data_IF_224044268846
#
_entry.id   IF_224044268846
#
_cell.length_a   1.000
_cell.length_b   1.000
_cell.length_c   1.000
_cell.angle_alpha   90.00
_cell.angle_beta   90.00
_cell.angle_gamma   90.00
#
_symmetry.space_group_name_H-M   'P 1'
#
loop_
_entity.id
_entity.type
_entity.pdbx_description
1 polymer ?
#
# COMPACT_ATOMS: atom_id res chain seq x y z
N UNK A 1 13.20 5.42 -1.00
CA UNK A 1 12.50 4.76 -2.78
C UNK A 1 11.32 5.34 -2.19
N UNK A 2 9.96 5.61 -3.03
CA UNK A 2 8.73 6.03 -2.91
C UNK A 2 7.91 4.37 -2.59
N UNK A 3 7.05 4.38 -1.85
CA UNK A 3 6.32 2.67 -2.01
C UNK A 3 5.15 3.06 -3.33
N UNK A 4 5.02 2.01 -3.46
CA UNK A 4 3.89 1.36 -5.08
C UNK A 4 3.00 0.77 -4.13
N UNK A 5 1.80 1.17 -4.26
CA UNK A 5 0.24 0.77 -3.62
C UNK A 5 0.02 0.62 -5.00
N UNK A 6 -0.31 -1.23 -5.60
CA UNK A 6 -1.45 -1.77 -6.69
C UNK A 6 -2.78 -1.52 -6.25
N UNK A 7 -3.31 -0.72 -7.12
CA UNK A 7 -5.15 -1.13 -7.41
C UNK A 7 -5.05 -2.55 -8.00
N UNK A 8 -5.88 -2.77 -7.65
CA UNK A 8 -6.45 -4.08 -8.72
C UNK A 8 -8.03 -4.35 -8.37
N UNK A 9 -8.64 -5.11 -9.37
CA UNK A 9 -9.69 -5.67 -9.15
C UNK A 9 -10.53 -5.52 -10.66
N UNK A 10 -11.73 -6.37 -10.60
CA UNK A 10 -12.50 -6.69 -11.73
C UNK A 10 -13.10 -5.17 -12.12
N UNK A 11 -13.52 -5.43 -13.81
CA UNK A 11 -14.24 -4.13 -14.21
C UNK A 11 -16.13 -4.19 -13.48
N UNK A 12 -16.52 -2.47 -13.30
CA UNK A 12 -17.37 -2.26 -12.40
C UNK A 12 -17.22 -2.56 -11.27
N UNK A 13 -16.32 -2.83 -10.34
CA UNK A 13 -16.16 -2.63 -9.09
C UNK A 13 -15.94 -1.47 -8.39
N UNK A 14 -15.84 -0.48 -9.32
CA UNK A 14 -15.68 0.60 -8.66
C UNK A 14 -13.86 1.46 -8.81
N UNK A 15 -13.11 0.67 -9.00
CA UNK A 15 -11.44 0.50 -9.13
C UNK A 15 -11.19 2.15 -9.72
N UNK A 16 -12.26 2.46 -10.66
CA UNK A 16 -11.44 3.69 -11.34
C UNK A 16 -11.68 4.87 -10.59
N UNK A 17 -13.19 4.53 -9.67
CA UNK A 17 -13.62 5.27 -8.87
C UNK A 17 -12.75 5.81 -7.62
N UNK A 18 -12.53 4.81 -6.96
CA UNK A 18 -10.73 4.55 -5.69
C UNK A 18 -10.13 5.30 -6.34
N UNK A 19 -9.11 4.96 -7.83
CA UNK A 19 -7.98 5.62 -7.97
C UNK A 19 -8.30 7.59 -8.53
N UNK A 20 -9.65 7.35 -8.75
CA UNK A 20 -9.59 8.82 -8.77
C UNK A 20 -10.10 9.64 -7.71
N UNK A 21 -10.54 9.04 -6.72
CA UNK A 21 -11.29 9.59 -5.38
C UNK A 21 -9.75 9.44 -4.45
N UNK A 22 -9.21 8.42 -4.48
CA UNK A 22 -7.52 8.57 -4.02
C UNK A 22 -6.04 9.70 -4.75
N UNK A 23 -6.31 10.07 -5.90
CA UNK A 23 -5.41 10.74 -6.45
C UNK A 23 -6.00 12.28 -6.58
N UNK A 24 -7.18 12.25 -6.81
CA UNK A 24 -7.72 14.01 -6.24
C UNK A 24 -7.00 14.34 -5.30
N UNK A 25 -5.86 15.08 -5.65
CA UNK A 25 -5.53 16.46 -4.19
C UNK A 25 -5.09 17.69 -5.33
N UNK A 26 -5.77 18.81 -4.92
CA UNK A 26 -4.88 20.22 -5.15
C UNK A 26 -4.13 19.94 -4.69
N UNK A 27 -3.08 19.95 -5.44
CA UNK A 27 -1.56 20.35 -4.71
C UNK A 27 -1.77 21.99 -5.13
N UNK A 28 -1.85 22.95 -4.82
CA UNK A 28 -1.33 23.96 -5.27
C UNK A 28 -0.30 23.96 -7.10
N UNK A 29 -0.66 24.94 -8.22
CA UNK A 29 0.36 24.45 -8.99
C UNK A 29 1.66 25.60 -8.70
N UNK A 30 2.89 24.43 -8.26
CA UNK A 30 4.01 24.89 -8.67
C UNK A 30 5.04 23.93 -7.74
N UNK A 31 4.52 22.65 -7.08
CA UNK A 31 5.49 21.32 -6.37
C UNK A 31 5.96 20.57 -7.30
N UNK A 32 6.11 20.21 -8.85
CA UNK A 32 6.17 19.19 -9.60
C UNK A 32 7.56 19.28 -10.09
N UNK A 33 8.80 18.83 -9.53
CA UNK A 33 9.48 18.13 -10.57
C UNK A 33 9.27 16.70 -11.08
N UNK A 34 9.11 16.29 -12.41
CA UNK A 34 8.93 15.15 -12.72
C UNK A 34 7.47 14.16 -12.89
N UNK A 35 6.93 14.37 -13.72
CA UNK A 35 5.60 13.78 -13.92
C UNK A 35 6.07 13.37 -15.09
N UNK A 36 5.66 11.83 -14.73
CA UNK A 36 6.14 10.45 -15.72
C UNK A 36 4.82 10.07 -16.46
N UNK A 37 5.01 10.33 -17.54
CA UNK A 37 4.33 9.71 -18.89
C UNK A 37 3.78 8.70 -18.96
N UNK A 38 2.95 8.18 -17.84
CA UNK A 38 2.47 6.99 -17.76
C UNK A 38 0.96 7.06 -17.05
N UNK A 39 -0.28 7.19 -17.87
CA UNK A 39 -1.55 7.63 -17.74
C UNK A 39 -2.23 5.90 -16.26
N UNK A 40 -1.32 5.01 -15.90
CA UNK A 40 -1.51 4.11 -15.09
C UNK A 40 -1.75 4.53 -13.60
N UNK A 41 -0.25 5.34 -13.58
CA UNK A 41 0.44 6.03 -11.96
C UNK A 41 -0.06 7.63 -11.69
N UNK A 42 -1.00 7.22 -10.41
CA UNK A 42 -1.13 8.52 -10.00
C UNK A 42 -0.22 8.58 -8.45
N UNK A 43 -0.13 10.34 -8.12
CA UNK A 43 0.04 10.80 -6.86
C UNK A 43 -1.24 10.20 -5.86
N UNK A 44 -1.16 9.66 -4.82
CA UNK A 44 -2.00 10.08 -3.57
C UNK A 44 -1.07 10.07 -2.30
N UNK A 45 -2.04 10.24 -1.32
CA UNK A 45 -0.98 10.47 0.05
C UNK A 45 -1.54 9.03 1.17
N UNK A 46 -0.64 9.68 2.35
CA UNK A 46 -1.09 8.70 3.44
C UNK A 46 -1.13 10.22 4.84
N UNK A 47 -1.74 9.50 4.99
CA UNK A 47 -1.54 10.82 6.45
C UNK A 47 -0.64 10.04 7.80
N UNK A 48 -0.28 11.03 8.02
CA UNK A 48 0.66 10.71 9.47
C UNK A 48 0.27 12.30 10.23
N UNK A 49 0.21 12.15 11.48
CA UNK A 49 0.15 12.74 12.56
C UNK A 49 1.55 13.66 12.56
N UNK A 50 1.61 14.80 12.51
CA UNK A 50 2.84 15.70 12.11
C UNK A 50 3.38 15.91 13.42
N UNK A 51 5.01 15.35 13.72
CA UNK A 51 5.70 15.75 15.19
C UNK A 51 6.00 17.13 14.76
N UNK A 52 5.77 18.13 14.18
CA UNK A 52 5.93 19.59 13.99
C UNK A 52 5.73 20.33 15.47
N UNK A 53 4.09 19.43 15.69
CA UNK A 53 3.20 20.36 16.97
C UNK A 53 4.12 19.91 18.41
N UNK A 54 5.09 18.87 18.34
CA UNK A 54 4.92 18.45 19.30
C UNK A 54 6.56 18.62 20.06
N UNK A 55 7.17 20.06 18.67
CA UNK A 55 8.58 20.81 19.62
C UNK A 55 7.42 21.93 18.95
N UNK A 56 6.73 22.65 19.61
CA UNK A 56 6.12 23.61 19.35
C UNK A 56 6.19 24.74 17.78
N UNK A 57 6.60 23.79 17.02
CA UNK A 57 6.65 24.00 15.45
C UNK A 57 5.81 24.46 14.69
N UNK A 58 5.75 24.58 13.71
CA UNK A 58 4.50 24.80 12.07
C UNK A 58 5.56 24.37 11.28
N UNK A 59 5.84 22.89 10.69
CA UNK A 59 5.95 22.41 9.47
C UNK A 59 6.06 23.29 8.25
N UNK A 60 6.64 23.32 7.36
CA UNK A 60 6.68 24.03 6.27
C UNK A 60 7.10 23.08 5.27
N UNK A 61 6.20 21.70 4.75
CA UNK A 61 6.41 20.54 3.75
C UNK A 61 7.25 21.62 2.34
N UNK A 62 8.23 20.34 2.10
CA UNK A 62 8.72 20.58 0.73
C UNK A 62 8.21 19.47 -0.17
N UNK A 63 7.49 18.43 0.25
CA UNK A 63 6.76 17.50 -0.28
C UNK A 63 5.34 17.25 0.33
N UNK A 64 4.62 17.11 -0.77
CA UNK A 64 3.40 16.87 -0.24
C UNK A 64 2.60 18.32 0.44
N UNK A 65 2.26 18.18 1.70
CA UNK A 65 0.96 19.04 2.72
C UNK A 65 1.20 18.69 3.53
N UNK A 66 0.64 19.66 4.62
CA UNK A 66 0.21 19.39 5.92
C UNK A 66 -0.96 20.37 6.07
N UNK A 67 -1.67 19.93 7.16
CA UNK A 67 -3.42 20.84 7.40
C UNK A 67 -3.76 19.92 8.37
N UNK A 68 -3.34 20.78 9.29
CA UNK A 68 -4.29 20.89 11.12
C UNK A 68 -3.73 19.95 11.37
N UNK A 69 -1.81 19.86 11.70
CA UNK A 69 -1.65 18.55 12.37
C UNK A 69 -1.36 17.49 11.23
N UNK A 70 -1.90 17.11 10.69
CA UNK A 70 -2.32 15.89 9.82
C UNK A 70 -1.07 16.13 8.52
N UNK A 71 0.25 15.36 8.13
CA UNK A 71 1.00 15.25 7.25
C UNK A 71 0.33 14.17 6.18
N UNK A 72 0.19 14.81 5.00
CA UNK A 72 -0.14 13.78 3.52
C UNK A 72 1.28 13.79 3.28
N UNK A 73 1.29 12.51 3.94
CA UNK A 73 2.99 12.11 2.84
C UNK A 73 2.76 11.29 1.32
N UNK A 74 3.27 12.00 -0.05
CA UNK A 74 2.84 11.58 -1.09
C UNK A 74 3.02 9.56 -1.22
N UNK A 75 2.70 8.99 -1.82
CA UNK A 75 2.66 7.64 -2.47
C UNK A 75 2.04 8.24 -3.76
N UNK A 76 3.09 6.66 -4.37
CA UNK A 76 2.55 6.59 -5.96
C UNK A 76 1.19 5.14 -5.92
N UNK A 77 0.13 5.26 -6.57
CA UNK A 77 -0.89 4.45 -6.54
C UNK A 77 -1.11 4.31 -7.99
N UNK A 78 -0.53 3.07 -8.22
CA UNK A 78 -0.78 2.37 -9.75
C UNK A 78 -2.23 1.29 -10.00
N UNK A 79 -2.47 2.08 -11.21
CA UNK A 79 -3.61 1.00 -11.51
C UNK A 79 -3.61 -0.34 -12.40
N UNK A 80 -3.74 -1.18 -11.35
CA UNK A 80 -3.34 -2.17 -12.67
C UNK A 80 -4.10 -2.83 -13.17
N UNK A 81 -3.84 -3.25 -14.49
CA UNK A 81 -5.14 -3.86 -15.34
C UNK A 81 -5.51 -4.92 -14.99
N UNK A 82 -6.89 -5.33 -14.92
CA UNK A 82 -7.76 -6.50 -14.57
C UNK A 82 -7.65 -7.15 -15.23
N UNK A 83 -7.36 -8.25 -14.05
CA UNK A 83 -7.09 -9.72 -14.30
C UNK A 83 -8.65 -10.39 -15.00
N UNK A 84 -8.08 -10.94 -16.20
CA UNK A 84 -9.10 -11.79 -17.44
C UNK A 84 -8.54 -13.24 -16.71
N UNK A 85 -9.68 -14.12 -16.20
CA UNK A 85 -9.31 -15.53 -15.93
C UNK A 85 -8.52 -16.23 -17.04
N UNK A 86 -7.21 -17.24 -16.36
CA UNK A 86 -6.56 -17.66 -16.87
C UNK A 86 -5.65 -16.76 -17.95
N UNK A 87 -5.07 -15.69 -17.07
CA UNK A 87 -4.17 -14.99 -17.11
C UNK A 87 -2.66 -15.51 -16.66
N UNK A 88 -2.47 -16.23 -15.67
CA UNK A 88 -1.31 -17.38 -15.55
C UNK A 88 -1.08 -18.42 -16.53
N UNK A 89 -2.20 -18.75 -17.60
CA UNK A 89 -1.97 -19.86 -18.23
C UNK A 89 -1.21 -19.53 -19.95
N UNK A 90 -0.98 -17.56 -19.86
CA UNK A 90 -0.47 -17.12 -20.58
C UNK A 90 -1.62 -16.57 -22.32
N UNK A 91 -3.22 -16.79 -21.83
CA UNK A 91 -4.21 -15.84 -22.29
C UNK A 91 -3.78 -14.25 -21.81
N UNK A 92 -3.72 -13.45 -23.50
CA UNK A 92 -4.05 -11.87 -23.32
C UNK A 92 -3.35 -11.26 -22.73
N UNK A 93 -3.44 -10.48 -21.94
CA UNK A 93 -2.57 -9.06 -21.67
C UNK A 93 -1.33 -9.79 -20.22
N UNK A 94 -1.50 -10.97 -20.01
CA UNK A 94 -0.47 -11.25 -19.06
C UNK A 94 0.33 -10.46 -18.57
N UNK A 95 1.19 -10.69 -19.38
CA UNK A 95 2.32 -10.25 -19.32
C UNK A 95 2.61 -8.91 -19.04
N UNK A 96 1.81 -7.62 -19.62
CA UNK A 96 1.50 -6.53 -18.89
C UNK A 96 1.22 -6.20 -17.42
N UNK A 97 0.15 -6.93 -17.42
CA UNK A 97 -0.39 -6.92 -16.03
C UNK A 97 0.57 -7.01 -15.41
N UNK A 98 1.02 -8.43 -15.25
CA UNK A 98 2.21 -9.07 -14.54
C UNK A 98 3.48 -8.12 -13.85
N UNK A 99 4.24 -7.43 -15.20
CA UNK A 99 4.59 -5.88 -14.81
C UNK A 99 4.60 -5.09 -14.10
N UNK A 100 3.27 -4.41 -13.95
CA UNK A 100 2.41 -3.55 -13.13
C UNK A 100 2.73 -3.89 -11.82
N UNK A 101 2.18 -5.19 -11.71
CA UNK A 101 1.98 -6.14 -9.93
C UNK A 101 3.33 -6.28 -10.03
N UNK A 102 4.32 -6.72 -10.63
CA UNK A 102 5.60 -6.73 -10.33
C UNK A 102 5.82 -5.01 -9.34
N UNK A 103 6.07 -3.97 -9.98
CA UNK A 103 6.33 -2.96 -10.03
C UNK A 103 5.42 -2.29 -8.01
N UNK A 104 4.56 -2.69 -7.77
CA UNK A 104 3.97 -2.76 -6.37
C UNK A 104 4.44 -3.13 -5.72
N UNK A 105 4.51 -2.96 -4.38
CA UNK A 105 4.56 -3.12 -3.25
C UNK A 105 3.59 -3.93 -2.27
N UNK A 106 2.67 -3.12 -2.27
CA UNK A 106 1.01 -3.88 -2.26
C UNK A 106 0.07 -3.84 -2.68
N UNK A 107 -0.42 -4.35 -2.67
CA UNK A 107 -1.95 -4.58 -3.32
C UNK A 107 -3.44 -4.43 -2.40
N UNK A 108 -3.95 -3.06 -2.82
CA UNK A 108 -5.47 -2.99 -2.92
C UNK A 108 -6.07 -3.48 -3.77
N UNK A 109 -7.39 -4.59 -3.27
CA UNK A 109 -8.33 -5.23 -4.15
C UNK A 109 -9.15 -4.93 -3.58
N UNK A 110 -9.92 -3.77 -4.61
CA UNK A 110 -11.34 -3.10 -4.64
C UNK A 110 -12.28 -4.65 -5.60
N UNK A 111 -13.18 -4.42 -4.34
CA UNK A 111 -14.08 -5.96 -4.76
C UNK A 111 -15.43 -5.30 -4.14
N UNK A 112 -16.31 -5.82 -5.29
CA UNK A 112 -18.28 -5.50 -5.19
C UNK A 112 -18.42 -5.91 -3.69
N UNK A 113 -18.72 -5.35 -2.51
CA UNK A 113 -19.75 -6.17 -1.56
C UNK A 113 -21.17 -6.17 -1.81
N UNK A 114 -21.70 -5.46 -2.85
CA UNK A 114 -23.04 -5.64 -3.40
C UNK A 114 -23.81 -6.92 -3.79
N UNK A 115 -22.54 -7.39 -4.46
CA UNK A 115 -22.81 -8.63 -5.21
C UNK A 115 -24.03 -8.73 -6.37
N UNK A 116 -23.54 -6.99 -7.35
CA UNK A 116 -24.16 -6.62 -8.47
C UNK A 116 -23.66 -7.10 -9.33
N UNK A 117 -22.32 -7.64 -9.45
CA UNK A 117 -21.31 -7.43 -10.76
C UNK A 117 -20.73 -8.82 -10.64
N UNK A 118 -20.72 -9.53 -11.22
CA UNK A 118 -19.91 -10.52 -11.92
C UNK A 118 -18.83 -10.77 -12.06
N UNK A 119 -18.05 -11.76 -12.23
CA UNK A 119 -16.08 -12.10 -12.33
C UNK A 119 -16.13 -11.25 -13.68
N UNK A 120 -16.81 -11.04 -14.72
CA UNK A 120 -16.57 -10.04 -16.33
C UNK A 120 -16.79 -8.77 -15.87
N UNK A 121 -17.88 -8.28 -14.89
CA UNK A 121 -17.65 -6.82 -14.06
C UNK A 121 -19.51 -6.94 -14.87
N UNK A 122 -20.01 -7.94 -15.53
CA UNK A 122 -21.41 -7.63 -15.52
C UNK A 122 -22.37 -7.79 -14.82
N UNK A 123 -23.80 -6.74 -14.90
CA UNK A 123 -25.04 -7.04 -14.08
C UNK A 123 -25.50 -8.29 -13.60
N UNK A 124 -25.16 -8.67 -12.03
CA UNK A 124 -25.71 -9.45 -11.95
C UNK A 124 -26.57 -9.73 -10.49
N UNK A 125 -27.07 -10.46 -10.08
CA UNK A 125 -27.69 -10.77 -8.70
C UNK A 125 -27.11 -11.77 -7.94
N UNK A 126 -26.75 -11.43 -6.69
CA UNK A 126 -26.31 -12.26 -5.79
C UNK A 126 -25.69 -13.34 -5.39
N UNK A 127 -24.18 -12.52 -6.87
CA UNK A 127 -22.83 -13.08 -7.24
C UNK A 127 -22.04 -12.79 -5.24
N UNK A 128 -21.63 -13.97 -4.94
CA UNK A 128 -20.77 -14.01 -3.41
C UNK A 128 -19.40 -13.05 -4.05
N UNK A 129 -19.30 -12.14 -2.85
CA UNK A 129 -17.91 -11.21 -3.11
C UNK A 129 -16.98 -12.05 -3.12
N UNK A 130 -16.46 -13.25 -2.34
CA UNK A 130 -15.33 -14.55 -2.34
C UNK A 130 -15.43 -15.01 -2.88
N UNK A 131 -15.57 -15.25 -4.02
CA UNK A 131 -15.28 -15.72 -5.56
C UNK A 131 -14.36 -14.60 -6.26
N UNK A 132 -14.69 -13.32 -5.83
CA UNK A 132 -14.22 -12.71 -6.60
C UNK A 132 -12.57 -11.90 -5.77
N UNK A 133 -12.63 -12.67 -4.62
CA UNK A 133 -11.06 -12.35 -3.95
C UNK A 133 -10.12 -13.77 -3.79
N UNK A 134 -11.22 -14.94 -3.87
CA UNK A 134 -10.57 -16.02 -4.13
C UNK A 134 -9.87 -16.30 -5.62
N UNK A 135 -10.35 -15.72 -6.21
CA UNK A 135 -10.45 -15.25 -8.33
C UNK A 135 -8.82 -15.16 -8.14
N UNK A 136 -8.59 -13.52 -7.83
CA UNK A 136 -7.29 -13.17 -7.32
C UNK A 136 -6.36 -13.85 -6.50
N UNK A 137 -6.45 -14.31 -5.14
CA UNK A 137 -5.62 -15.33 -4.83
C UNK A 137 -4.69 -16.27 -5.68
N UNK A 138 -5.90 -17.08 -6.04
CA UNK A 138 -5.68 -17.91 -6.63
C UNK A 138 -4.85 -18.08 -7.83
N UNK A 139 -4.88 -16.65 -8.84
CA UNK A 139 -4.34 -16.48 -10.16
C UNK A 139 -2.94 -15.88 -9.66
N UNK A 140 -2.43 -15.58 -8.76
CA UNK A 140 -1.36 -14.92 -8.46
C UNK A 140 -1.16 -16.58 -7.86
N UNK A 141 -0.98 -17.12 -6.88
CA UNK A 141 -0.72 -18.35 -6.22
C UNK A 141 0.06 -19.28 -6.94
N UNK A 142 -0.62 -19.56 -8.33
CA UNK A 142 -0.74 -20.20 -9.63
C UNK A 142 0.59 -19.49 -10.51
N UNK A 143 0.15 -18.24 -10.69
CA UNK A 143 1.45 -17.19 -11.50
C UNK A 143 3.13 -17.74 -10.52
N UNK A 144 3.21 -17.05 -8.88
CA UNK A 144 4.20 -17.51 -8.63
C UNK A 144 4.62 -19.12 -8.40
N UNK A 145 4.08 -19.88 -8.28
CA UNK A 145 4.29 -21.31 -8.60
C UNK A 145 4.77 -21.28 -9.90
N UNK A 146 4.38 -20.99 -11.20
CA UNK A 146 4.88 -20.77 -12.75
C UNK A 146 6.42 -20.50 -12.59
N UNK A 147 6.74 -19.29 -11.67
CA UNK A 147 7.71 -18.90 -11.67
C UNK A 147 8.99 -19.46 -10.52
N UNK A 148 8.24 -20.06 -9.44
CA UNK A 148 8.97 -21.50 -8.85
C UNK A 148 9.33 -22.49 -9.49
N UNK A 149 8.79 -22.76 -10.36
CA UNK A 149 9.01 -24.32 -11.31
C UNK A 149 10.34 -24.14 -11.83
N UNK A 150 10.46 -22.61 -12.75
CA UNK A 150 11.35 -22.56 -13.76
C UNK A 150 12.61 -22.32 -12.61
N UNK A 151 12.50 -21.89 -11.45
CA UNK A 151 13.54 -21.63 -10.39
C UNK A 151 13.96 -23.33 -10.17
N UNK A 152 13.23 -24.39 -10.24
CA UNK A 152 13.45 -25.54 -9.59
C UNK A 152 13.82 -26.27 -10.72
N UNK A 153 13.31 -25.76 -12.60
CA UNK A 153 13.72 -26.41 -13.04
C UNK A 153 15.51 -25.72 -13.24
N UNK A 154 15.56 -24.36 -13.35
CA UNK A 154 17.10 -24.53 -13.43
C UNK A 154 18.09 -24.57 -12.34
N UNK A 155 17.44 -24.95 -11.24
CA UNK A 155 18.42 -25.69 -9.98
C UNK A 155 18.93 -26.90 -10.53
N UNK A 156 17.94 -27.99 -10.98
CA UNK A 156 17.94 -29.29 -11.22
C UNK A 156 19.07 -29.27 -13.14
N UNK A 157 18.63 -28.48 -13.59
CA UNK A 157 19.35 -28.35 -15.17
C UNK A 157 21.08 -27.85 -14.66
N UNK A 158 21.55 -27.56 -13.80
CA UNK A 158 22.71 -27.78 -13.03
C UNK A 158 24.11 -26.73 -14.04
N UNK A 159 23.28 -25.58 -14.44
CA UNK A 159 23.53 -25.30 -15.37
C UNK A 159 24.77 -23.74 -14.86
N UNK A 160 25.24 -23.88 -13.89
CA UNK A 160 26.28 -23.31 -13.26
C UNK A 160 27.74 -23.62 -12.49
N UNK A 161 27.90 -25.35 -12.48
CA UNK A 161 28.80 -26.10 -12.41
C UNK A 161 29.31 -25.77 -11.08
N UNK A 162 28.38 -25.39 -10.14
CA UNK A 162 29.08 -25.45 -8.69
C UNK A 162 27.89 -25.79 -8.41
N UNK A 163 27.75 -26.60 -6.77
CA UNK A 163 26.04 -27.08 -5.91
C UNK A 163 25.71 -25.59 -5.02
N UNK A 164 25.01 -25.06 -6.13
CA UNK A 164 24.10 -23.86 -5.39
C UNK A 164 22.97 -24.10 -4.91
N UNK A 165 23.05 -23.69 -3.53
CA UNK A 165 21.94 -24.20 -2.57
C UNK A 165 20.68 -23.66 -3.45
N UNK A 166 19.34 -24.47 -3.50
CA UNK A 166 18.04 -24.15 -3.90
C UNK A 166 17.63 -23.12 -3.83
N UNK A 167 17.74 -22.26 -2.42
CA UNK A 167 17.35 -20.51 -2.23
C UNK A 167 18.49 -19.87 -3.06
N UNK A 168 19.79 -20.00 -3.68
CA UNK A 168 20.15 -18.71 -4.85
C UNK A 168 19.62 -18.85 -5.84
N UNK A 169 19.31 -20.20 -6.22
CA UNK A 169 18.69 -19.73 -7.66
C UNK A 169 17.15 -19.58 -7.79
N UNK A 170 16.29 -20.63 -6.55
CA UNK A 170 15.16 -19.28 -6.13
C UNK A 170 14.91 -17.94 -6.34
N UNK A 171 16.29 -16.92 -5.68
CA UNK A 171 16.28 -16.05 -4.91
C UNK A 171 16.32 -15.10 -6.41
N UNK A 172 17.56 -15.74 -7.37
CA UNK A 172 17.58 -15.23 -8.50
C UNK A 172 16.55 -15.28 -9.50
N UNK A 173 15.37 -16.33 -9.54
CA UNK A 173 14.66 -16.01 -10.22
C UNK A 173 13.66 -15.58 -9.93
N UNK A 174 13.66 -15.21 -8.64
CA UNK A 174 12.08 -14.31 -8.05
C UNK A 174 12.48 -13.06 -7.46
N UNK A 175 14.06 -12.57 -7.99
CA UNK A 175 14.41 -11.49 -7.69
C UNK A 175 13.59 -10.00 -8.19
N UNK A 176 12.92 -10.45 -8.63
CA UNK A 176 11.17 -9.10 -9.75
C UNK A 176 11.10 -9.00 -7.96
N UNK A 177 10.29 -9.63 -7.30
CA UNK A 177 9.70 -10.07 -6.26
C UNK A 177 10.62 -8.88 -4.94
N UNK A 178 11.31 -8.37 -5.43
CA UNK A 178 12.58 -7.99 -4.07
C UNK A 178 12.75 -8.58 -2.70
N UNK A 179 12.90 -9.96 -3.03
CA UNK A 179 13.29 -11.10 -2.12
C UNK A 179 14.47 -11.63 -2.44
N UNK A 180 15.07 -12.28 -0.96
CA UNK A 180 16.80 -12.63 -0.97
C UNK A 180 16.87 -14.10 -0.82
N UNK A 181 18.25 -14.81 -0.84
CA UNK A 181 17.90 -16.09 -0.77
C UNK A 181 17.52 -16.46 1.00
N UNK A 182 18.49 -15.97 1.51
CA UNK A 182 17.62 -15.81 3.43
C UNK A 182 16.18 -15.57 3.63
N UNK A 183 15.30 -14.93 2.89
CA UNK A 183 14.25 -14.70 3.15
C UNK A 183 13.55 -15.96 2.76
N UNK A 184 14.07 -16.50 1.06
CA UNK A 184 13.44 -17.89 0.68
C UNK A 184 13.64 -18.70 1.98
N UNK A 185 15.18 -18.61 1.54
CA UNK A 185 15.26 -20.05 2.84
C UNK A 185 14.62 -20.37 4.23
N UNK A 186 14.18 -18.88 4.80
CA UNK A 186 13.31 -18.63 5.72
C UNK A 186 11.56 -19.60 5.47
N UNK A 187 11.45 -18.85 4.28
CA UNK A 187 9.95 -19.52 4.12
C UNK A 187 9.84 -20.87 3.55
N UNK A 188 11.08 -21.60 3.38
CA UNK A 188 11.10 -23.08 2.86
C UNK A 188 10.80 -23.62 4.50
N UNK A 189 11.90 -23.24 5.27
CA UNK A 189 11.76 -23.68 7.00
C UNK A 189 10.68 -23.44 7.36
N UNK A 190 9.88 -22.51 7.62
CA UNK A 190 8.82 -22.09 7.81
C UNK A 190 7.38 -23.28 7.64
N UNK A 191 7.43 -23.79 6.36
CA UNK A 191 6.12 -24.44 5.93
C UNK A 191 6.66 -25.76 5.88
N UNK A 192 8.31 -26.36 7.00
CA UNK A 192 8.40 -27.69 7.59
C UNK A 192 8.73 -28.05 5.88
N UNK A 193 9.20 -27.39 5.08
CA UNK A 193 9.98 -28.08 3.83
C UNK A 193 11.52 -28.13 3.70
N UNK A 194 11.75 -29.41 3.31
CA UNK A 194 12.78 -29.62 3.05
C UNK A 194 13.71 -28.94 1.76
N UNK A 195 15.26 -28.68 1.90
CA UNK A 195 15.92 -27.83 1.03
C UNK A 195 16.30 -28.62 -0.10
N UNK A 196 15.68 -29.91 -0.23
CA UNK A 196 15.92 -30.34 -1.09
C UNK A 196 14.75 -30.73 -2.27
N UNK A 197 14.87 -30.12 -3.65
CA UNK A 197 13.53 -29.74 -4.08
C UNK A 197 12.95 -30.99 -5.18
N UNK A 198 14.00 -32.59 -4.62
CA UNK A 198 13.79 -33.48 -5.28
C UNK A 198 12.58 -34.58 -4.22
N UNK A 199 12.54 -33.95 -3.06
CA UNK A 199 11.66 -34.45 -1.64
C UNK A 199 9.95 -33.41 -2.05
N UNK A 200 10.51 -32.14 -2.68
CA UNK A 200 8.84 -31.23 -2.62
C UNK A 200 7.90 -31.96 -3.63
N UNK A 201 6.75 -32.36 -3.28
CA UNK A 201 5.54 -32.69 -3.77
C UNK A 201 4.85 -31.95 -4.16
N UNK A 202 4.06 -31.81 -5.18
CA UNK A 202 3.26 -30.57 -5.76
C UNK A 202 2.46 -29.70 -5.09
N UNK A 203 1.92 -30.17 -3.72
CA UNK A 203 1.33 -29.49 -2.48
C UNK A 203 2.57 -28.88 -1.74
N UNK A 204 3.58 -28.91 -1.80
CA UNK A 204 4.64 -28.26 -1.25
C UNK A 204 5.22 -27.01 -2.07
N UNK A 205 5.47 -27.26 -3.32
CA UNK A 205 5.45 -25.84 -3.89
C UNK A 205 4.22 -25.30 -4.06
N UNK A 206 3.15 -25.60 -3.84
CA UNK A 206 1.67 -24.54 -3.94
C UNK A 206 1.56 -23.32 -2.78
N UNK A 207 2.08 -24.08 -2.01
CA UNK A 207 2.43 -23.70 -0.56
C UNK A 207 3.40 -22.73 -0.34
N UNK A 208 4.86 -23.04 -0.41
CA UNK A 208 5.93 -22.16 -0.99
C UNK A 208 5.18 -21.25 -1.89
N UNK A 209 4.95 -21.44 -3.23
CA UNK A 209 4.12 -20.07 -3.93
C UNK A 209 3.68 -19.39 -3.20
N UNK A 210 2.55 -20.08 -2.32
CA UNK A 210 1.36 -19.18 -1.84
C UNK A 210 1.63 -18.27 -0.70
N UNK A 211 2.81 -18.45 0.05
CA UNK A 211 3.73 -17.79 1.22
C UNK A 211 4.40 -16.92 0.81
N UNK A 212 5.30 -16.97 -0.38
CA UNK A 212 5.96 -16.17 -0.83
C UNK A 212 5.15 -15.21 -1.37
N UNK A 213 4.18 -15.40 -2.11
CA UNK A 213 3.28 -14.44 -2.52
C UNK A 213 2.60 -13.17 -1.29
N UNK A 214 2.14 -14.42 -0.68
CA UNK A 214 1.94 -13.31 0.67
C UNK A 214 2.65 -12.32 1.48
N UNK A 215 4.24 -12.82 1.64
CA UNK A 215 5.20 -11.77 2.23
C UNK A 215 5.63 -11.01 0.85
N UNK A 216 6.12 -11.43 -0.42
CA UNK A 216 6.50 -10.23 -0.70
C UNK A 216 5.20 -9.78 -1.86
N UNK A 217 3.87 -9.40 -1.71
CA UNK A 217 2.83 -9.18 -2.49
C UNK A 217 1.69 -9.13 -1.39
N UNK A 218 1.68 -8.80 -0.48
CA UNK A 218 0.37 -8.27 0.62
C UNK A 218 -0.74 -8.06 -0.25
N UNK A 219 -1.87 -8.01 0.31
CA UNK A 219 -3.22 -8.27 -0.41
C UNK A 219 -4.03 -7.17 0.93
N UNK A 220 -5.12 -6.29 0.83
CA UNK A 220 -5.81 -5.94 1.68
C UNK A 220 -7.01 -5.51 0.66
N UNK A 221 -8.16 -5.77 1.25
CA UNK A 221 -9.45 -5.83 0.28
C UNK A 221 -9.87 -4.30 1.02
N UNK A 222 -10.64 -3.63 0.01
CA UNK A 222 -11.40 -2.35 -0.11
C UNK A 222 -12.65 -2.96 -0.77
N UNK A 223 -13.55 -3.52 0.32
CA UNK A 223 -15.04 -3.74 0.30
C UNK A 223 -15.63 -2.70 0.03
N UNK A 224 -16.19 -2.61 -1.13
CA UNK A 224 -16.43 -1.57 -2.06
C UNK A 224 -17.94 -1.30 -2.09
N UNK A 225 -18.43 -0.23 -2.36
CA UNK A 225 -19.95 -0.01 -2.13
C UNK A 225 -20.91 -0.66 -0.92
N UNK A 226 -19.94 -0.11 0.32
CA UNK A 226 -20.57 -0.65 1.44
C UNK A 226 -21.69 0.28 2.09
N UNK A 227 -22.26 1.08 0.90
CA UNK A 227 -23.17 2.24 1.43
C UNK A 227 -24.71 1.35 1.11
N UNK A 228 -24.32 0.33 1.01
CA UNK A 228 -25.52 -0.13 0.66
C UNK A 228 -25.69 -1.71 2.00
N UNK A 229 -27.49 -2.01 2.47
CA UNK A 229 -27.78 -2.91 3.22
C UNK A 229 -26.85 -4.31 3.25
N UNK A 230 -26.59 -4.76 1.96
CA UNK A 230 -26.49 -5.99 1.81
C UNK A 230 -25.46 -6.33 1.40
N UNK A 231 -24.09 -4.90 0.92
CA UNK A 231 -22.93 -5.51 1.18
C UNK A 231 -22.44 -5.35 2.47
N UNK A 232 -23.21 -4.24 3.68
CA UNK A 232 -22.84 -4.86 4.96
C UNK A 232 -23.29 -6.09 5.76
N UNK A 233 -24.19 -6.88 5.23
CA UNK A 233 -24.32 -8.14 5.54
C UNK A 233 -23.43 -9.23 4.98
N UNK A 234 -23.14 -8.79 3.58
CA UNK A 234 -21.62 -9.56 3.13
C UNK A 234 -20.95 -9.47 3.79
N UNK A 235 -20.34 -8.27 4.00
CA UNK A 235 -18.97 -7.40 4.73
C UNK A 235 -19.11 -7.93 6.22
N UNK A 236 -20.10 -8.25 7.20
CA UNK A 236 -19.99 -8.92 8.47
C UNK A 236 -19.50 -10.37 8.32
N UNK A 237 -20.71 -11.37 7.50
CA UNK A 237 -20.53 -12.75 7.15
C UNK A 237 -19.00 -13.19 6.36
N UNK A 238 -18.78 -12.41 5.61
CA UNK A 238 -16.86 -13.15 4.96
C UNK A 238 -16.12 -12.30 6.17
N UNK A 239 -15.77 -11.52 6.69
CA UNK A 239 -15.05 -10.71 8.19
C UNK A 239 -14.87 -11.83 9.07
N UNK A 240 -15.63 -12.60 8.68
CA UNK A 240 -16.74 -13.58 10.64
C UNK A 240 -15.82 -15.04 9.78
N UNK A 241 -15.70 -15.10 8.49
CA UNK A 241 -14.88 -16.48 8.12
C UNK A 241 -13.59 -16.11 8.23
N UNK A 242 -12.70 -17.13 9.31
CA UNK A 242 -11.52 -17.50 9.34
C UNK A 242 -10.97 -18.11 8.17
N UNK A 243 -11.33 -18.48 7.15
CA UNK A 243 -10.73 -18.71 5.96
C UNK A 243 -10.05 -17.35 5.19
N UNK A 244 -10.64 -16.29 5.79
CA UNK A 244 -10.10 -14.97 5.26
C UNK A 244 -9.89 -14.16 6.67
N UNK A 245 -8.86 -14.45 7.89
CA UNK A 245 -8.24 -14.02 8.76
C UNK A 245 -6.98 -13.35 8.09
N UNK A 246 -5.96 -14.10 7.17
CA UNK A 246 -5.10 -13.63 6.56
C UNK A 246 -5.56 -12.22 6.06
N UNK A 247 -6.68 -11.78 5.50
CA UNK A 247 -7.04 -10.42 4.67
C UNK A 247 -7.07 -9.59 5.49
N UNK A 248 -6.46 -8.22 5.25
CA UNK A 248 -7.44 -6.93 6.10
C UNK A 248 -8.55 -6.57 5.47
N UNK A 249 -9.50 -6.16 5.72
CA UNK A 249 -10.52 -5.93 5.61
C UNK A 249 -10.74 -4.18 5.73
N UNK A 250 -10.99 -3.02 4.73
CA UNK A 250 -11.28 -1.91 4.92
C UNK A 250 -12.90 -1.70 4.08
N UNK A 251 -13.83 -1.53 4.79
CA UNK A 251 -15.49 -1.11 4.62
C UNK A 251 -15.12 0.54 3.46
N UNK A 252 -15.64 0.39 2.35
CA UNK A 252 -15.33 1.48 1.58
C UNK A 252 -16.68 1.53 0.37
N UNK A 253 -16.82 3.25 0.87
CA UNK A 253 -17.71 4.02 -0.42
C UNK A 253 -16.69 4.58 -1.45
N UNK A 254 -16.08 3.95 -2.54
CA UNK A 254 -15.36 5.09 -3.37
C UNK A 254 -16.26 6.04 -3.91
N UNK A 255 -17.44 6.20 -3.85
CA UNK A 255 -18.53 7.01 -3.92
C UNK A 255 -18.72 8.21 -3.87
N UNK A 256 -18.41 7.53 -2.28
CA UNK A 256 -18.76 8.52 -1.03
C UNK A 256 -17.84 9.61 -1.21
N UNK A 257 -16.46 9.13 -1.41
CA UNK A 257 -15.35 9.84 -0.98
C UNK A 257 -15.21 10.55 -2.57
N UNK A 258 -15.97 10.40 -3.71
CA UNK A 258 -15.28 11.06 -4.79
C UNK A 258 -16.84 12.03 -4.86
N UNK A 259 -17.97 11.74 -4.00
CA UNK A 259 -18.74 13.21 -3.83
C UNK A 259 -18.81 14.25 -3.02
N UNK A 260 -17.94 13.81 -1.92
CA UNK A 260 -17.63 14.40 -1.26
C UNK A 260 -16.30 15.15 -1.46
N UNK A 261 -14.93 15.10 -2.53
CA UNK A 261 -14.18 15.63 -2.85
C UNK A 261 -14.19 16.96 -3.69
N UNK A 262 -15.88 16.49 -4.97
CA UNK A 262 -15.79 16.95 -5.58
C UNK A 262 -17.17 18.37 -4.68
N UNK A 263 -18.15 18.30 -4.13
CA UNK A 263 -18.50 18.96 -3.31
C UNK A 263 -18.10 19.78 -2.53
N UNK A 264 -16.57 19.45 -2.18
CA UNK A 264 -15.34 20.59 -1.37
C UNK A 264 -15.05 21.38 -2.53
N UNK A 265 -14.26 20.95 -3.71
CA UNK A 265 -13.84 21.73 -4.66
C UNK A 265 -14.66 22.35 -5.13
N UNK A 266 -16.39 22.44 -5.25
CA UNK A 266 -17.24 23.32 -5.57
C UNK A 266 -18.36 24.00 -4.18
N UNK A 267 -17.07 24.36 -3.36
CA UNK A 267 -17.04 25.08 -1.95
C UNK A 267 -18.61 24.47 -1.66
N UNK A 268 -18.80 23.65 -1.12
CA UNK A 268 -20.27 23.25 -0.61
C UNK A 268 -20.27 23.00 0.49
N UNK A 269 -19.31 21.73 0.28
CA UNK A 269 -18.70 21.34 2.10
C UNK A 269 -17.03 21.89 1.77
N UNK A 270 -16.78 21.49 3.55
CA UNK A 270 -15.48 21.59 3.86
C UNK A 270 -15.02 19.57 3.96
N UNK A 271 -14.58 19.38 3.57
CA UNK A 271 -14.07 17.95 3.57
C UNK A 271 -12.58 18.17 3.21
N UNK A 272 -12.13 17.21 4.09
CA UNK A 272 -10.77 16.44 3.97
C UNK A 272 -10.63 15.48 3.94
N UNK A 273 -10.00 14.77 3.18
CA UNK A 273 -9.88 13.16 2.52
C UNK A 273 -9.30 12.37 3.74
N UNK A 274 -10.23 11.11 3.91
CA UNK A 274 -10.44 10.44 5.11
C UNK A 274 -10.88 10.94 6.12
N UNK A 275 -11.34 12.41 6.21
CA UNK A 275 -11.94 12.60 8.05
C UNK A 275 -13.00 12.03 8.06
N UNK A 276 -13.50 11.87 9.12
CA UNK A 276 -14.54 11.15 10.22
C UNK A 276 -15.69 11.99 10.01
N UNK A 277 -15.63 13.22 9.56
CA UNK A 277 -17.00 14.19 9.72
C UNK A 277 -16.61 15.47 8.09
N UNK A 278 -17.73 16.29 7.89
CA UNK A 278 -17.07 17.21 7.29
C UNK A 278 -18.34 18.59 7.72
N UNK A 279 -18.28 19.41 6.98
CA UNK A 279 -19.26 20.56 6.98
C UNK A 279 -19.66 21.18 5.88
N UNK A 280 -20.58 21.32 5.99
CA UNK A 280 -21.97 21.91 4.84
C UNK A 280 -22.27 23.64 5.36
N UNK A 281 -21.29 24.17 3.90
CA UNK A 281 -20.88 25.34 4.33
C UNK A 281 -21.56 26.03 2.95
N UNK A 282 -22.24 25.70 1.86
CA UNK A 282 -22.78 25.95 0.66
C UNK A 282 -24.73 26.00 0.98
N UNK A 283 -25.08 26.78 -0.35
CA UNK A 283 -26.22 26.47 -0.53
C UNK A 283 -26.81 24.77 -1.18
N UNK A 284 -27.65 23.98 -0.60
CA UNK A 284 -27.39 22.56 -1.06
C UNK A 284 -29.01 22.49 -1.29
N UNK A 285 -29.65 21.97 -2.40
CA UNK A 285 -30.72 21.27 -2.41
C UNK A 285 -31.40 20.14 -1.75
N UNK A 286 -32.43 19.97 -1.15
CA UNK A 286 -32.88 19.25 -0.38
C UNK A 286 -32.86 17.22 -0.91
N UNK A 287 -32.03 17.01 -2.11
CA UNK A 287 -31.79 16.21 -2.78
C UNK A 287 -29.99 15.74 -1.93
N UNK A 288 -29.68 16.95 -2.28
CA UNK A 288 -28.08 16.98 -1.96
C UNK A 288 -27.65 16.73 -0.50
N UNK A 289 -28.90 17.69 0.48
CA UNK A 289 -28.60 17.56 1.83
C UNK A 289 -29.27 16.22 2.05
N UNK A 290 -29.90 15.27 1.57
CA UNK A 290 -29.96 13.60 2.05
C UNK A 290 -29.60 12.59 1.49
N UNK A 291 -28.34 13.09 0.14
CA UNK A 291 -27.16 12.33 -0.22
C UNK A 291 -25.72 12.56 0.64
N UNK A 292 -25.66 14.02 1.47
CA UNK A 292 -24.86 14.42 1.97
C UNK A 292 -25.25 13.83 3.35
N UNK A 293 -26.23 13.41 4.07
CA UNK A 293 -26.41 12.99 5.18
C UNK A 293 -26.33 11.37 5.14
N UNK A 294 -26.69 10.64 4.43
CA UNK A 294 -26.58 9.15 4.00
C UNK A 294 -24.77 8.88 4.28
N UNK A 295 -24.15 9.88 3.11
CA UNK A 295 -22.44 9.56 3.48
C UNK A 295 -21.82 10.37 4.98
N UNK A 296 -22.81 11.36 5.63
CA UNK A 296 -22.71 11.70 6.72
C UNK A 296 -22.64 10.42 7.57
N UNK A 297 -23.71 9.74 7.34
CA UNK A 297 -24.00 8.37 8.15
C UNK A 297 -23.22 7.60 8.16
N UNK A 298 -22.86 7.45 6.80
CA UNK A 298 -21.55 6.16 6.60
C UNK A 298 -20.19 6.26 7.01
N UNK A 299 -19.78 7.52 6.90
CA UNK A 299 -18.63 7.99 7.37
C UNK A 299 -18.27 7.50 8.95
N UNK A 300 -19.75 8.20 9.84
CA UNK A 300 -19.42 8.23 11.31
C UNK A 300 -19.91 6.84 11.84
N UNK A 301 -20.24 5.95 11.23
CA UNK A 301 -19.84 4.54 11.13
C UNK A 301 -18.88 3.64 10.93
N UNK A 302 -18.54 3.73 9.55
CA UNK A 302 -16.82 2.95 9.28
C UNK A 302 -15.84 4.18 9.72
N UNK A 303 -15.43 5.74 10.13
CA UNK A 303 -14.69 6.33 10.63
C UNK A 303 -14.15 6.90 9.28
N UNK A 304 -14.79 7.09 8.34
CA UNK A 304 -14.27 7.28 7.07
C UNK A 304 -14.64 6.73 6.00
N UNK A 305 -14.69 7.27 4.57
CA UNK A 305 -14.92 6.55 3.42
C UNK A 305 -13.94 5.31 2.97
N UNK A 306 -13.45 4.87 3.90
CA UNK A 306 -12.60 3.80 3.04
C UNK A 306 -11.57 4.01 2.50
N UNK A 307 -11.79 5.15 1.89
CA UNK A 307 -10.63 4.67 0.29
C UNK A 307 -8.87 5.44 0.99
N UNK A 308 -8.84 6.42 1.85
CA UNK A 308 -8.09 7.05 2.39
C UNK A 308 -7.19 5.95 3.92
N UNK A 309 -8.10 5.39 4.20
CA UNK A 309 -7.85 4.42 5.39
C UNK A 309 -7.35 2.95 4.55
N UNK A 310 -7.63 2.39 3.24
CA UNK A 310 -7.14 1.61 2.51
C UNK A 310 -5.66 1.77 2.41
N UNK A 311 -5.16 3.17 1.85
CA UNK A 311 -4.02 3.47 1.24
C UNK A 311 -2.86 3.29 2.71
N UNK A 312 -3.68 3.48 3.47
CA UNK A 312 -3.03 3.94 5.14
C UNK A 312 -2.72 2.42 5.93
N UNK A 313 -3.45 1.56 5.37
CA UNK A 313 -3.88 0.18 6.53
C UNK A 313 -2.50 -0.63 5.16
N UNK A 314 -2.62 -0.30 4.21
CA UNK A 314 -1.87 -0.98 2.76
C UNK A 314 -0.32 -0.99 3.27
N UNK A 315 -0.19 0.19 3.57
CA UNK A 315 1.05 0.62 3.61
C UNK A 315 1.59 0.72 5.21
N UNK A 316 0.80 0.79 6.38
CA UNK A 316 1.35 0.78 8.34
C UNK A 316 0.89 -0.33 8.33
N UNK A 317 -0.20 -0.52 8.21
CA UNK A 317 -1.09 -1.94 9.22
C UNK A 317 0.14 -3.07 8.34
N UNK A 318 -0.31 -3.35 6.47
CA UNK A 318 0.32 -4.58 6.07
C UNK A 318 1.66 -4.71 6.00
N UNK A 319 2.00 -3.62 5.42
CA UNK A 319 3.69 -3.40 4.97
C UNK A 319 4.52 -3.18 6.39
N UNK A 320 4.04 -2.68 7.08
CA UNK A 320 4.63 -2.25 8.49
C UNK A 320 5.15 -0.97 8.69
N UNK A 321 5.36 -0.16 7.19
CA UNK A 321 6.05 0.67 7.09
C UNK A 321 5.99 1.70 8.33
N UNK A 322 7.14 2.66 8.36
CA UNK A 322 7.40 3.51 9.31
C UNK A 322 7.31 5.55 8.94
N UNK A 323 6.52 6.20 8.87
CA UNK A 323 7.34 7.10 8.68
C UNK A 323 7.94 7.89 9.96
N UNK A 324 9.36 8.82 9.31
CA UNK A 324 10.37 9.22 9.66
C UNK A 324 10.40 10.84 9.30
N UNK A 325 10.84 11.91 10.56
CA UNK A 325 10.79 13.17 10.22
C UNK A 325 12.23 13.42 10.52
N UNK A 326 13.15 13.82 9.68
CA UNK A 326 14.12 14.64 9.88
C UNK A 326 14.44 15.91 10.74
N UNK A 327 14.79 15.75 12.09
CA UNK A 327 14.47 16.59 12.86
C UNK A 327 16.07 17.73 12.74
N UNK A 328 16.25 18.63 13.95
CA UNK A 328 17.30 19.48 14.53
C UNK A 328 17.28 18.92 15.88
N UNK A 329 17.68 18.50 16.80
CA UNK A 329 17.45 18.45 18.48
C UNK A 329 17.96 19.86 18.87
N UNK A 330 18.78 21.06 18.14
CA UNK A 330 19.27 21.82 18.64
C UNK A 330 18.26 23.51 18.02
N UNK A 331 17.08 23.08 17.57
CA UNK A 331 16.25 23.89 16.94
C UNK A 331 16.71 24.64 16.16
N UNK A 332 17.77 24.48 15.43
CA UNK A 332 18.29 25.57 13.82
C UNK A 332 16.87 24.51 13.26
N UNK A 333 16.30 25.74 12.63
CA UNK A 333 15.46 25.90 10.98
C UNK A 333 16.44 26.02 10.27
N UNK A 334 16.32 25.42 9.04
CA UNK A 334 16.93 25.62 7.68
C UNK A 334 16.35 27.22 7.81
N UNK A 335 17.09 27.51 6.61
CA UNK A 335 16.69 29.02 6.00
C UNK A 335 15.40 28.50 5.34
N UNK A 336 15.24 27.29 4.87
CA UNK A 336 14.18 26.89 4.03
C UNK A 336 13.34 26.20 5.07
N UNK A 337 12.93 26.16 6.05
CA UNK A 337 11.93 25.96 7.09
C UNK A 337 12.19 24.75 8.13
N UNK A 338 10.92 24.03 8.61
CA UNK A 338 11.02 22.91 9.46
C UNK A 338 10.57 22.41 9.59
N UNK A 339 10.39 20.79 9.84
CA UNK A 339 9.90 19.40 9.46
C UNK A 339 9.49 19.43 8.19
N UNK A 340 10.48 19.77 7.10
CA UNK A 340 10.08 20.02 5.84
C UNK A 340 9.67 18.74 4.91
N UNK A 341 10.70 17.17 5.96
CA UNK A 341 10.26 16.49 4.91
C UNK A 341 9.51 15.09 5.58
N UNK A 342 8.94 14.29 5.32
CA UNK A 342 8.47 13.35 5.89
C UNK A 342 9.09 12.15 4.99
N UNK A 343 9.20 11.11 5.63
CA UNK A 343 9.70 9.76 4.63
C UNK A 343 9.07 8.51 4.99
N UNK A 344 8.79 7.67 4.29
CA UNK A 344 8.10 6.13 4.23
C UNK A 344 9.27 5.59 4.29
N UNK A 345 9.39 4.54 5.40
CA UNK A 345 10.68 4.09 5.47
C UNK A 345 10.31 2.23 5.71
N UNK A 346 10.84 1.35 5.38
CA UNK A 346 10.53 0.05 6.10
C UNK A 346 10.15 -0.51 7.01
N UNK A 347 9.82 -1.09 7.67
CA UNK A 347 9.91 -1.94 8.73
C UNK A 347 10.82 -2.22 9.19
N UNK A 348 11.90 -2.05 11.11
CA UNK A 348 13.10 -2.45 11.01
C UNK A 348 14.42 -1.71 10.24
N UNK A 349 13.94 -0.50 9.68
CA UNK A 349 15.23 0.84 9.39
C UNK A 349 15.69 0.81 10.53
N UNK A 350 17.08 0.99 10.21
CA UNK A 350 18.49 1.69 11.09
C UNK A 350 18.30 2.93 11.10
N UNK A 351 19.12 3.87 12.23
CA UNK A 351 19.75 4.97 12.24
C UNK A 351 20.45 5.23 10.14
N UNK A 352 21.47 4.43 10.19
CA UNK A 352 22.16 3.65 8.88
C UNK A 352 21.03 3.89 7.39
N UNK A 353 20.15 2.90 7.59
CA UNK A 353 19.03 3.28 6.28
C UNK A 353 18.21 4.28 6.48
N UNK A 354 18.11 5.04 7.28
CA UNK A 354 17.82 6.59 7.10
C UNK A 354 18.99 7.23 6.40
N UNK A 355 19.92 7.47 7.17
CA UNK A 355 20.89 8.31 6.51
C UNK A 355 20.83 7.98 5.19
N UNK A 356 21.37 6.99 4.51
CA UNK A 356 21.48 6.61 2.80
C UNK A 356 20.36 6.52 2.21
N UNK A 357 19.34 6.95 2.94
CA UNK A 357 17.65 7.26 2.39
C UNK A 357 18.13 9.02 1.82
N UNK A 358 18.44 10.05 2.90
CA UNK A 358 18.72 11.29 2.43
C UNK A 358 19.80 11.54 1.13
N UNK A 359 20.88 10.48 1.90
CA UNK A 359 21.99 10.70 0.49
C UNK A 359 23.11 9.24 0.92
N UNK A 360 23.29 8.88 -0.20
CA UNK A 360 24.81 8.13 -0.03
C UNK A 360 25.83 8.67 0.64
N UNK A 361 26.22 10.13 0.57
CA UNK A 361 27.78 10.82 1.03
C UNK A 361 27.24 11.13 2.41
N UNK A 362 26.30 10.87 3.46
CA UNK A 362 25.20 11.02 4.39
C UNK A 362 25.52 9.91 4.84
N UNK A 363 25.00 8.94 4.55
CA UNK A 363 25.25 7.46 4.96
C UNK A 363 26.54 7.37 4.98
N UNK A 364 27.24 7.28 4.14
CA UNK A 364 28.86 6.93 4.49
C UNK A 364 29.81 7.80 5.50
N UNK A 365 29.13 8.82 5.90
CA UNK A 365 30.00 9.90 6.46
C UNK A 365 29.24 9.67 8.30
N UNK A 366 28.41 8.77 8.38
CA UNK A 366 27.48 8.77 9.56
C UNK A 366 28.58 7.85 10.99
N UNK A 367 27.97 9.24 11.80
CA UNK A 367 29.07 9.24 12.90
C UNK A 367 27.81 8.51 14.24
N UNK A 368 26.76 9.30 14.07
CA UNK A 368 25.43 8.92 15.08
C UNK A 368 24.07 9.63 14.56
N UNK A 369 23.02 8.90 15.20
CA UNK A 369 22.06 9.80 14.93
C UNK A 369 21.75 10.00 16.51
N UNK A 370 20.76 11.11 16.24
CA UNK A 370 20.22 12.18 17.77
C UNK A 370 18.32 11.91 17.42
N UNK A 371 18.01 10.89 18.51
CA UNK A 371 16.96 11.04 18.63
C UNK A 371 16.44 12.52 19.08
N UNK A 372 15.10 12.87 18.82
CA UNK A 372 14.94 14.75 19.30
C UNK A 372 14.50 14.68 20.13
N UNK A 373 12.90 13.59 20.61
CA UNK A 373 12.34 13.17 21.77
C UNK A 373 12.78 13.30 22.54
N UNK A 374 14.19 11.92 23.08
CA UNK A 374 14.71 12.02 23.77
C UNK A 374 15.75 13.01 24.04
N UNK A 375 16.91 13.77 22.97
CA UNK A 375 17.69 14.08 23.16
C UNK A 375 18.85 13.47 23.45
N UNK A 376 18.67 12.20 23.24
CA UNK A 376 20.14 10.54 23.03
C UNK A 376 20.23 10.55 22.07
N UNK A 377 21.89 10.74 21.77
CA UNK A 377 22.48 9.74 20.57
C UNK A 377 22.46 8.20 20.38
N UNK A 378 21.71 8.07 19.52
CA UNK A 378 21.63 6.83 18.93
C UNK A 378 22.62 6.37 17.82
N UNK A 379 22.87 4.76 18.05
CA UNK A 379 23.68 4.12 17.46
C UNK A 379 22.95 4.31 15.94
N UNK A 380 24.06 3.50 14.97
CA UNK A 380 24.05 2.98 13.41
C UNK A 380 22.80 2.00 13.51
N UNK A 381 22.96 1.12 14.28
CA UNK A 381 22.26 0.10 14.43
C UNK A 381 20.68 -0.13 15.02
N UNK A 382 20.57 1.16 15.35
CA UNK A 382 19.16 1.94 16.22
C UNK A 382 18.25 1.85 15.54
N UNK A 383 17.39 0.66 15.52
CA UNK A 383 16.27 0.58 14.33
C UNK A 383 15.38 1.65 14.83
N UNK A 384 14.68 2.08 13.93
CA UNK A 384 13.77 3.47 13.95
C UNK A 384 12.05 3.04 14.05
N UNK A 385 11.54 3.69 15.28
CA UNK A 385 10.36 3.51 15.21
C UNK A 385 9.14 4.77 14.10
N UNK A 386 7.81 4.33 14.28
CA UNK A 386 6.97 5.07 13.47
C UNK A 386 6.82 6.75 14.25
N UNK A 387 6.77 7.60 13.23
CA UNK A 387 7.01 8.88 14.04
C UNK A 387 8.33 9.66 14.79
N UNK A 388 9.03 8.67 14.56
CA UNK A 388 10.19 9.08 15.49
C UNK A 388 11.22 10.35 14.45
N UNK A 389 11.45 10.93 15.17
CA UNK A 389 11.85 12.67 14.97
C UNK A 389 13.17 12.31 15.11
N UNK A 390 14.51 12.20 13.65
CA UNK A 390 15.96 12.12 13.74
C UNK A 390 16.84 13.41 13.39
N UNK A 391 17.59 13.15 13.96
CA UNK A 391 19.01 14.21 13.38
C UNK A 391 20.03 13.15 13.09
N UNK A 392 20.47 13.59 11.86
CA UNK A 392 21.79 12.77 11.58
C UNK A 392 22.88 13.48 11.71
N UNK A 393 23.84 13.29 12.67
CA UNK A 393 25.41 13.82 12.28
C UNK A 393 26.18 12.53 11.82
N UNK A 394 26.73 13.60 10.80
CA UNK A 394 27.51 12.85 9.22
C UNK A 394 28.68 14.01 9.49
N UNK A 395 29.77 13.41 8.77
CA UNK A 395 31.42 13.77 8.17
C UNK A 395 31.29 14.70 7.23
N UNK A 396 29.99 14.93 7.17
CA UNK A 396 30.12 15.80 5.71
C UNK A 396 29.55 16.62 5.62
#
# INVERSE_FOLDING_TARGET
MSYKIGLVGKPSVGKSSFFNAATMNDVPEGAYPFTTIDPSIGEAYVRVECAAPEFDESCTPSVGYCDDGMRFVPVKLVDVAGLIPGAHEGKGLGNQFLTDLNEADVLVHVVDFSGETDIEGEATEGHDPREDIDFLEDELDMWYLGVLEKGIERYRSGYHGEEKDIEVDLAEQMSAFKTNKDEIKQVILSLDIGLDPDEWEDEDKEALAREIRKRTKPIIIAANKMDKPVSQENFEEITADPAYDHLTFTPTSAHAEKALKNADEGGVVEYRPGADDFDIVGDVSGEQEAGLEQIRAFINEYGGTGVQQSLEKALFDVMGAIAIFPGSANGKSDSQGVFRDCFILPDGSTTEDFAYHLHSDIGDGLLHGIDCHSKRQIGSDHELGHRDVVEIISTN
#
